data_IF_790575149587
#
_entry.id   IF_790575149587
#
_cell.length_a   1.000
_cell.length_b   1.000
_cell.length_c   1.000
_cell.angle_alpha   90.00
_cell.angle_beta   90.00
_cell.angle_gamma   90.00
#
_symmetry.space_group_name_H-M   'P 1'
#
loop_
_entity.id
_entity.type
_entity.pdbx_description
1 polymer ?
#
# COMPACT_ATOMS: atom_id res chain seq x y z
N UNK A 1 6.48 1.18 -19.13
CA UNK A 1 8.01 0.76 -19.43
C UNK A 1 8.28 -0.26 -17.95
N UNK A 2 8.33 -1.68 -18.68
CA UNK A 2 8.36 -2.63 -17.74
C UNK A 2 9.30 -2.73 -16.71
N UNK A 3 9.36 -2.04 -15.59
CA UNK A 3 10.26 -1.96 -14.12
C UNK A 3 11.39 -3.41 -14.28
N UNK A 4 10.69 -4.54 -14.84
CA UNK A 4 11.32 -5.65 -14.66
C UNK A 4 12.55 -6.52 -15.52
N UNK A 5 12.31 -5.47 -16.67
CA UNK A 5 13.38 -5.87 -17.61
C UNK A 5 14.30 -5.14 -17.16
N UNK A 6 14.91 -4.19 -16.37
CA UNK A 6 15.64 -4.05 -15.58
C UNK A 6 16.48 -4.76 -14.60
N UNK A 7 15.11 -4.92 -13.74
CA UNK A 7 15.88 -6.10 -12.36
C UNK A 7 16.75 -6.97 -12.73
N UNK A 8 17.33 -7.76 -14.08
CA UNK A 8 19.00 -8.37 -13.66
C UNK A 8 19.87 -7.76 -12.72
N UNK A 9 19.35 -7.53 -11.35
CA UNK A 9 20.40 -7.57 -10.64
C UNK A 9 20.23 -8.46 -9.63
N UNK A 10 21.64 -9.85 -10.19
CA UNK A 10 22.16 -10.48 -9.56
C UNK A 10 22.23 -10.33 -8.14
N UNK A 11 21.64 -10.44 -7.32
CA UNK A 11 21.57 -11.06 -5.86
C UNK A 11 21.95 -12.21 -5.91
N UNK A 12 22.76 -12.34 -4.89
CA UNK A 12 23.54 -14.12 -4.85
C UNK A 12 22.50 -15.04 -4.30
N UNK A 13 21.60 -14.17 -3.58
CA UNK A 13 20.18 -14.36 -3.03
C UNK A 13 19.03 -15.36 -3.67
N UNK A 14 18.75 -14.66 -4.75
CA UNK A 14 17.89 -15.00 -5.98
C UNK A 14 18.23 -15.44 -7.25
N UNK A 15 17.29 -16.53 -8.22
CA UNK A 15 17.45 -16.90 -9.04
C UNK A 15 16.47 -16.07 -9.88
N UNK A 16 16.69 -15.31 -10.91
CA UNK A 16 16.02 -14.72 -12.11
C UNK A 16 15.24 -15.66 -12.61
N UNK A 17 13.84 -15.79 -13.00
CA UNK A 17 13.02 -16.06 -14.11
C UNK A 17 12.83 -15.40 -14.97
N UNK A 18 13.09 -15.71 -16.32
CA UNK A 18 13.23 -15.09 -17.54
C UNK A 18 11.54 -15.33 -17.79
N UNK A 19 10.91 -16.00 -17.88
CA UNK A 19 9.57 -16.17 -18.10
C UNK A 19 8.42 -15.70 -17.16
N UNK A 20 9.06 -15.44 -16.05
CA UNK A 20 7.61 -15.08 -14.94
C UNK A 20 7.08 -13.68 -15.62
N UNK A 21 5.68 -14.57 -15.62
CA UNK A 21 4.78 -12.96 -15.56
C UNK A 21 3.88 -13.22 -14.16
N UNK A 22 3.63 -11.85 -13.92
CA UNK A 22 3.00 -11.65 -12.72
C UNK A 22 1.42 -11.41 -13.11
N UNK A 23 0.70 -11.71 -12.08
CA UNK A 23 -0.47 -12.31 -11.98
C UNK A 23 -1.92 -11.74 -12.46
N UNK A 24 -1.17 -9.73 -12.15
CA UNK A 24 -1.96 -8.87 -12.36
C UNK A 24 -1.03 -7.87 -14.18
N UNK A 25 -1.44 -7.41 -14.78
CA UNK A 25 -0.70 -6.69 -15.54
C UNK A 25 0.26 -5.38 -14.78
N UNK A 26 1.56 -5.53 -15.07
CA UNK A 26 2.32 -4.41 -14.42
C UNK A 26 2.02 -3.23 -14.64
N UNK A 27 1.48 -2.42 -13.47
CA UNK A 27 1.27 -0.70 -13.44
C UNK A 27 2.38 -0.12 -14.41
N UNK A 28 2.34 1.26 -15.13
CA UNK A 28 3.63 1.99 -15.64
C UNK A 28 4.13 3.13 -14.19
N UNK A 29 3.80 2.77 -13.09
CA UNK A 29 4.46 3.23 -12.32
C UNK A 29 5.77 2.64 -12.01
N UNK A 30 6.91 2.77 -11.04
CA UNK A 30 8.10 2.46 -10.46
C UNK A 30 7.24 1.70 -9.38
N UNK A 31 8.45 0.21 -9.37
CA UNK A 31 8.42 -0.55 -8.04
C UNK A 31 8.81 -0.25 -6.64
N UNK A 32 9.35 0.71 -6.57
CA UNK A 32 9.76 1.01 -5.14
C UNK A 32 9.82 2.56 -5.32
N UNK A 33 9.52 3.31 -4.07
CA UNK A 33 8.25 2.51 -2.76
C UNK A 33 6.89 2.69 -3.70
N UNK A 34 6.64 1.48 -3.19
CA UNK A 34 5.35 0.83 -3.59
C UNK A 34 4.27 1.79 -2.67
N UNK A 35 3.52 2.40 -4.45
CA UNK A 35 2.50 3.69 -4.53
C UNK A 35 1.15 3.27 -3.81
N UNK A 36 1.14 2.37 -3.90
CA UNK A 36 -0.85 1.94 -3.37
C UNK A 36 -0.07 1.52 -1.52
N UNK A 37 1.02 0.95 -1.27
CA UNK A 37 0.95 0.76 -0.03
C UNK A 37 1.11 2.50 0.76
N UNK A 38 1.73 3.22 0.46
CA UNK A 38 1.81 4.56 0.32
C UNK A 38 0.73 5.49 0.54
N UNK A 39 -0.31 5.35 -0.63
CA UNK A 39 -1.62 6.01 -0.71
C UNK A 39 -2.35 5.36 1.09
N UNK A 40 -2.37 4.30 0.90
CA UNK A 40 -3.53 3.39 1.40
C UNK A 40 -3.16 4.09 3.25
N UNK A 41 -1.96 3.55 3.61
CA UNK A 41 -0.80 4.00 4.71
C UNK A 41 -1.63 5.72 4.93
N UNK A 42 -1.09 6.40 4.47
CA UNK A 42 -1.50 7.51 4.48
C UNK A 42 -2.65 7.96 4.91
N UNK A 43 -3.54 7.55 4.17
CA UNK A 43 -5.64 7.65 4.12
C UNK A 43 -5.76 6.66 5.70
N UNK A 44 -5.36 5.09 6.01
CA UNK A 44 -5.97 5.22 6.86
C UNK A 44 -5.37 5.24 8.22
N UNK A 45 -4.09 5.91 8.30
CA UNK A 45 -3.44 7.16 9.59
C UNK A 45 -4.25 7.92 9.86
N UNK A 46 -4.69 8.75 8.86
CA UNK A 46 -5.71 10.04 8.65
C UNK A 46 -7.33 9.64 9.26
N UNK A 47 -7.44 8.51 8.80
CA UNK A 47 -8.98 8.39 9.51
C UNK A 47 -8.89 7.68 10.71
N UNK A 48 -7.64 7.12 11.29
CA UNK A 48 -7.24 6.57 12.54
C UNK A 48 -7.12 7.84 13.75
N UNK A 49 -6.59 9.09 13.04
CA UNK A 49 -6.68 10.30 13.64
C UNK A 49 -7.55 11.06 13.86
N UNK A 50 -8.66 10.67 12.76
CA UNK A 50 -10.11 11.33 12.65
C UNK A 50 -10.92 10.99 13.97
N UNK A 51 -10.77 9.45 13.82
CA UNK A 51 -12.06 8.72 14.69
C UNK A 51 -11.48 8.60 15.99
N UNK A 52 -9.66 8.46 16.42
CA UNK A 52 -9.32 8.23 17.68
C UNK A 52 -9.14 6.78 18.06
N UNK A 53 -9.52 6.32 16.44
CA UNK A 53 -9.40 4.53 17.07
C UNK A 53 -9.24 4.03 15.68
N UNK A 54 -8.64 3.07 15.48
CA UNK A 54 -8.52 2.14 14.08
C UNK A 54 -9.65 0.80 14.09
N UNK A 55 -10.02 1.01 15.23
CA UNK A 55 -10.83 -0.39 15.39
C UNK A 55 -12.58 0.61 14.65
N UNK A 56 -12.65 0.63 13.26
CA UNK A 56 -13.81 1.21 12.51
C UNK A 56 -14.38 -0.13 11.74
N UNK A 57 -14.91 -0.64 12.22
CA UNK A 57 -15.78 -1.94 11.40
C UNK A 57 -16.14 -1.65 10.10
N UNK A 58 -16.12 -1.59 8.80
CA UNK A 58 -16.57 -1.27 7.77
C UNK A 58 -16.29 -2.40 6.72
N UNK A 59 -16.55 -1.92 4.98
CA UNK A 59 -17.00 -2.69 4.25
C UNK A 59 -16.40 -1.68 3.03
N UNK A 60 -16.12 -2.41 2.09
CA UNK A 60 -15.78 -2.03 0.95
C UNK A 60 -16.19 -2.88 -0.50
N UNK A 61 -17.03 -2.38 -1.65
CA UNK A 61 -17.38 -3.15 -2.58
C UNK A 61 -16.63 -2.57 -4.12
N UNK A 62 -16.62 -3.58 -4.55
CA UNK A 62 -15.62 -3.22 -6.37
C UNK A 62 -16.96 -3.95 -6.73
N UNK A 63 -16.97 -2.59 -7.87
CA UNK A 63 -18.49 -2.90 -9.06
C UNK A 63 -17.21 -4.08 -10.26
N UNK A 64 -16.23 -3.58 -9.84
CA UNK A 64 -14.54 -4.69 -11.25
C UNK A 64 -15.31 -5.83 -10.68
N UNK A 65 -14.52 -6.49 -9.64
CA UNK A 65 -15.02 -7.28 -8.87
C UNK A 65 -15.94 -8.06 -8.84
N UNK A 66 -17.25 -7.27 -8.32
CA UNK A 66 -18.23 -7.35 -7.89
C UNK A 66 -18.24 -8.13 -6.69
N UNK A 67 -16.92 -8.05 -5.60
CA UNK A 67 -16.72 -8.45 -4.27
C UNK A 67 -17.13 -7.48 -3.41
N UNK A 68 -16.97 -7.93 -2.17
CA UNK A 68 -17.10 -6.76 -0.98
C UNK A 68 -16.40 -7.44 -0.10
N UNK A 69 -15.24 -6.59 0.53
CA UNK A 69 -14.68 -7.05 1.62
C UNK A 69 -15.15 -6.33 2.98
N UNK A 70 -15.07 -7.05 4.17
CA UNK A 70 -15.35 -6.68 5.50
C UNK A 70 -14.27 -6.63 6.27
N UNK A 71 -13.96 -5.61 6.95
CA UNK A 71 -12.89 -4.83 7.67
C UNK A 71 -12.93 -4.46 8.66
N UNK A 72 -11.98 -5.01 9.99
CA UNK A 72 -12.26 -4.73 11.30
C UNK A 72 -11.65 -3.64 12.18
N UNK A 73 -10.96 -3.28 11.45
CA UNK A 73 -9.90 -1.54 11.56
C UNK A 73 -9.72 -1.30 10.51
N UNK A 74 -8.77 0.20 10.26
CA UNK A 74 -8.04 0.12 8.92
C UNK A 74 -7.04 -0.25 8.83
N UNK A 75 -6.40 -1.02 9.60
CA UNK A 75 -5.00 -1.71 9.38
C UNK A 75 -5.18 -3.24 8.77
N UNK A 76 -6.49 -3.74 8.52
CA UNK A 76 -6.61 -4.76 7.78
C UNK A 76 -6.59 -4.79 6.40
N UNK A 77 -6.85 -3.27 6.00
CA UNK A 77 -7.30 -2.35 4.62
C UNK A 77 -5.59 -2.51 4.21
N UNK A 78 -4.96 -1.92 5.11
CA UNK A 78 -3.16 -1.65 5.17
C UNK A 78 -2.67 -3.37 4.73
N UNK A 79 -3.27 -4.19 5.22
CA UNK A 79 -2.61 -5.19 5.09
C UNK A 79 -2.94 -6.06 3.82
N UNK A 80 -4.46 -5.84 3.64
CA UNK A 80 -4.37 -6.52 2.13
C UNK A 80 -4.37 -6.36 1.18
N UNK A 81 -4.29 -4.89 1.23
CA UNK A 81 -3.66 -4.26 0.08
C UNK A 81 -1.97 -4.73 -0.08
N UNK A 82 -1.00 -4.57 1.23
CA UNK A 82 0.21 -4.98 1.08
C UNK A 82 -0.20 -6.66 0.37
N UNK A 83 -0.48 -7.17 0.55
CA UNK A 83 -0.47 -8.79 0.25
C UNK A 83 -0.78 -9.27 -1.08
N UNK A 84 -1.93 -8.31 -1.18
CA UNK A 84 -2.01 -7.87 -3.22
C UNK A 84 -0.81 -7.69 -3.87
N UNK A 85 -0.56 -6.12 -3.51
CA UNK A 85 0.42 -5.99 -4.29
C UNK A 85 2.00 -7.08 -4.15
N UNK A 86 2.22 -7.59 -3.29
CA UNK A 86 3.29 -9.09 -3.33
C UNK A 86 2.79 -10.00 -3.87
N UNK A 87 1.30 -10.45 -3.77
CA UNK A 87 0.56 -11.91 -4.55
C UNK A 87 0.49 -11.92 -6.10
N UNK A 88 0.06 -10.27 -6.22
CA UNK A 88 -0.01 -9.72 -7.75
C UNK A 88 1.27 -9.60 -8.19
N UNK A 89 2.05 -9.83 -7.84
CA UNK A 89 3.61 -10.10 -8.35
C UNK A 89 3.87 -8.46 -8.59
N UNK A 90 3.63 -7.42 -8.23
CA UNK A 90 3.73 -5.97 -8.67
C UNK A 90 5.28 -5.63 -7.84
N UNK A 91 4.97 -5.25 -6.55
CA UNK A 91 5.67 -5.38 -5.45
C UNK A 91 6.81 -6.39 -4.84
N UNK A 92 7.96 -6.09 -4.20
CA UNK A 92 8.78 -6.94 -3.30
C UNK A 92 8.22 -6.22 -2.05
N UNK A 93 8.19 -7.17 -1.03
CA UNK A 93 7.62 -7.04 0.62
C UNK A 93 8.43 -5.85 0.90
N UNK A 94 9.95 -5.52 1.05
CA UNK A 94 10.52 -4.34 0.82
C UNK A 94 10.07 -2.91 0.69
N UNK A 95 9.61 -3.00 -0.60
CA UNK A 95 9.18 -2.23 -1.59
C UNK A 95 7.64 -1.50 -1.03
N UNK A 96 7.08 -2.48 -0.45
CA UNK A 96 5.39 -2.19 0.30
C UNK A 96 5.79 -1.82 1.75
N UNK A 97 6.60 -2.08 2.56
CA UNK A 97 6.97 -1.74 4.15
C UNK A 97 7.86 -0.19 3.74
N UNK A 98 8.38 0.16 2.67
CA UNK A 98 9.08 1.55 2.36
C UNK A 98 7.66 2.57 1.77
N UNK A 99 7.21 1.83 0.98
CA UNK A 99 5.54 2.62 0.83
C UNK A 99 4.62 2.74 1.85
N UNK A 100 4.49 2.23 3.33
CA UNK A 100 3.85 2.01 4.02
C UNK A 100 4.47 3.11 4.89
N UNK A 101 5.39 3.10 5.52
CA UNK A 101 6.36 4.28 6.17
C UNK A 101 6.46 5.40 5.64
N UNK A 102 6.46 5.67 3.92
CA UNK A 102 6.31 6.98 3.31
C UNK A 102 4.93 7.33 3.96
N UNK A 103 3.88 6.63 3.92
CA UNK A 103 2.50 6.77 4.29
C UNK A 103 2.36 7.58 5.06
N UNK A 104 2.85 7.14 6.29
CA UNK A 104 2.40 7.28 7.49
C UNK A 104 3.64 8.71 8.36
N UNK A 105 4.78 9.01 7.70
CA UNK A 105 5.77 10.32 7.45
C UNK A 105 4.45 11.57 6.53
N UNK A 106 4.26 11.13 5.39
CA UNK A 106 3.12 12.18 4.79
C UNK A 106 2.02 12.40 5.80
N UNK A 107 0.99 11.61 6.47
CA UNK A 107 -0.03 11.63 7.26
C UNK A 107 0.80 12.47 8.82
N UNK A 108 1.60 11.93 9.19
CA UNK A 108 2.02 13.21 10.50
C UNK A 108 2.02 14.53 10.03
N UNK A 109 3.31 14.55 9.01
CA UNK A 109 3.12 15.80 8.04
C UNK A 109 2.32 16.86 7.92
N UNK A 110 1.10 16.11 7.27
CA UNK A 110 -0.18 17.02 7.28
C UNK A 110 -1.08 17.09 8.18
N UNK A 111 -1.44 16.19 9.63
CA UNK A 111 -2.04 16.33 10.81
C UNK A 111 -1.74 17.39 11.65
N UNK A 112 -0.38 17.36 11.86
CA UNK A 112 0.24 17.96 12.77
C UNK A 112 0.72 19.53 12.18
N UNK A 113 0.00 19.53 10.85
CA UNK A 113 0.08 21.25 9.88
C UNK A 113 -1.37 21.75 9.80
N UNK A 114 -2.25 20.63 9.73
CA UNK A 114 -3.79 21.35 9.06
C UNK A 114 -4.75 20.98 9.41
N UNK A 115 -4.52 19.84 10.57
CA UNK A 115 -5.72 19.36 11.64
C UNK A 115 -4.96 19.76 13.06
N UNK A 116 -4.69 21.11 13.55
CA UNK A 116 -4.45 21.28 14.97
C UNK A 116 -5.70 21.80 15.33
N UNK A 117 -6.02 21.46 16.61
CA UNK A 117 -7.63 21.77 17.45
C UNK A 117 -7.30 23.25 17.45
N UNK A 118 -8.21 24.26 17.39
CA UNK A 118 -8.04 25.39 17.33
C UNK A 118 -8.33 25.69 18.79
N UNK A 119 -7.45 26.03 19.58
CA UNK A 119 -7.46 27.05 20.80
C UNK A 119 -8.45 27.39 20.92
N UNK A 120 -10.38 26.92 21.45
CA UNK A 120 -10.97 27.86 21.57
C UNK A 120 -10.99 28.49 23.39
#
# INVERSE_FOLDING_TARGET
VNSRRGKRRRTHATIADPDWIPLDPTPGHPEYPAAHGCGTEALMDALTAFFETDEVPYQVSSAVTGTTHQFASFEDVVTEVDSARVFGGMHYRHSVKQGNRLGRWVADYILQRNFKESER
#
